data_IF_267645761454
#
_entry.id   IF_267645761454
#
_cell.length_a   1.000
_cell.length_b   1.000
_cell.length_c   1.000
_cell.angle_alpha   90.00
_cell.angle_beta   90.00
_cell.angle_gamma   90.00
#
_symmetry.space_group_name_H-M   'P 1'
#
loop_
_entity.id
_entity.type
_entity.pdbx_description
1 polymer ?
#
# COMPACT_ATOMS: atom_id res chain seq x y z
N UNK A 1 -14.26 -2.46 10.98
CA UNK A 1 -15.37 -2.67 10.30
C UNK A 1 -15.10 -3.21 8.60
N UNK A 2 -15.89 -4.14 8.53
CA UNK A 2 -15.59 -5.08 7.27
C UNK A 2 -17.22 -4.79 6.81
N UNK A 3 -16.99 -5.19 5.03
CA UNK A 3 -17.87 -5.48 4.25
C UNK A 3 -17.62 -6.40 3.06
N UNK A 4 -18.09 -7.45 3.64
CA UNK A 4 -18.33 -8.34 2.59
C UNK A 4 -19.48 -8.55 1.37
N UNK A 5 -18.99 -8.90 0.31
CA UNK A 5 -20.16 -9.11 -0.74
C UNK A 5 -19.11 -9.68 -1.88
N UNK A 6 -19.75 -10.24 -3.07
CA UNK A 6 -19.51 -11.04 -4.36
C UNK A 6 -20.31 -10.72 -5.38
N UNK A 7 -19.25 -11.56 -6.68
CA UNK A 7 -19.99 -11.30 -7.96
C UNK A 7 -19.83 -12.75 -8.48
N UNK A 8 -19.77 -12.67 -9.86
CA UNK A 8 -19.82 -14.14 -10.66
C UNK A 8 -18.66 -14.68 -10.20
N UNK A 9 -17.58 -13.96 -10.22
CA UNK A 9 -16.05 -14.68 -10.09
C UNK A 9 -15.53 -14.54 -9.24
N UNK A 10 -15.98 -13.99 -7.77
CA UNK A 10 -15.05 -13.98 -6.60
C UNK A 10 -16.15 -13.57 -5.28
N UNK A 11 -15.48 -13.78 -4.25
CA UNK A 11 -15.55 -13.10 -3.21
C UNK A 11 -14.86 -12.21 -2.70
N UNK A 12 -15.45 -10.80 -2.05
CA UNK A 12 -14.76 -9.48 -1.85
C UNK A 12 -14.67 -9.48 -0.15
N UNK A 13 -13.73 -9.02 0.61
CA UNK A 13 -13.75 -8.74 2.11
C UNK A 13 -13.23 -7.08 1.79
N UNK A 14 -13.74 -5.94 2.32
CA UNK A 14 -13.06 -5.21 2.37
C UNK A 14 -12.68 -4.69 4.61
N UNK A 15 -11.64 -4.44 4.38
CA UNK A 15 -11.69 -4.23 5.85
C UNK A 15 -10.95 -2.46 6.61
N UNK A 16 -12.13 -1.61 7.41
CA UNK A 16 -11.37 -0.79 7.24
C UNK A 16 -11.21 -0.20 8.97
N UNK A 17 -10.38 0.19 9.19
CA UNK A 17 -10.44 0.75 10.87
C UNK A 17 -10.01 -0.29 11.76
N UNK A 18 -9.33 -1.39 11.79
CA UNK A 18 -9.21 -2.46 12.43
C UNK A 18 -7.82 -1.72 12.84
N UNK A 19 -8.67 -2.48 14.77
CA UNK A 19 -7.55 -2.34 16.23
C UNK A 19 -7.13 -2.97 16.43
N UNK A 20 -6.04 -3.35 17.14
CA UNK A 20 -5.42 -4.22 17.74
C UNK A 20 -6.39 -4.70 19.40
N UNK A 21 -6.57 -5.88 19.66
CA UNK A 21 -7.10 -5.91 20.90
C UNK A 21 -7.53 -5.61 22.26
N UNK A 22 -6.63 -5.10 22.20
CA UNK A 22 -5.35 -4.53 23.79
C UNK A 22 -4.50 -3.01 23.23
N UNK A 23 -5.06 -1.71 23.39
CA UNK A 23 -4.49 -0.55 23.05
C UNK A 23 -3.59 -0.68 24.19
N UNK A 24 -3.51 -1.41 25.44
CA UNK A 24 -2.95 -0.90 26.55
C UNK A 24 -1.30 -1.29 26.62
N UNK A 25 -1.24 -2.66 25.68
CA UNK A 25 0.05 -3.37 25.21
C UNK A 25 0.97 -2.65 24.60
N UNK A 26 2.10 -2.48 24.97
CA UNK A 26 3.27 -2.30 23.92
C UNK A 26 2.94 -2.15 22.35
N UNK A 27 3.63 -1.52 21.74
CA UNK A 27 3.48 -1.41 20.26
C UNK A 27 3.35 -1.76 19.45
N UNK A 28 4.86 -3.34 19.79
CA UNK A 28 5.20 -4.16 19.15
C UNK A 28 4.24 -5.52 19.50
N UNK A 29 3.76 -5.51 20.48
CA UNK A 29 2.49 -6.28 20.70
C UNK A 29 1.87 -5.98 19.75
N UNK A 30 0.94 -4.66 20.10
CA UNK A 30 -0.10 -4.04 19.09
C UNK A 30 -0.06 -4.16 17.43
N UNK A 31 1.23 -4.49 17.31
CA UNK A 31 1.42 -4.47 15.29
C UNK A 31 1.49 -5.91 15.63
N UNK A 32 1.75 -6.84 16.00
CA UNK A 32 1.91 -8.27 16.52
C UNK A 32 -0.12 -8.85 16.12
N UNK A 33 0.00 -7.90 17.16
CA UNK A 33 -1.90 -8.71 16.87
C UNK A 33 -2.42 -8.02 16.30
N UNK A 34 -2.40 -6.60 15.36
CA UNK A 34 -3.22 -5.98 14.33
C UNK A 34 -3.16 -7.52 12.69
N UNK A 35 -2.53 -8.00 12.88
CA UNK A 35 -2.65 -9.06 11.94
C UNK A 35 -3.24 -10.12 12.12
N UNK A 36 -3.39 -10.72 13.07
CA UNK A 36 -4.23 -11.34 13.83
C UNK A 36 -5.48 -11.52 13.53
N UNK A 37 -5.83 -10.03 14.26
CA UNK A 37 -7.24 -9.45 13.76
C UNK A 37 -7.59 -9.34 12.65
N UNK A 38 -7.25 -8.85 11.48
CA UNK A 38 -7.59 -8.95 10.38
C UNK A 38 -7.79 -10.67 10.13
N UNK A 39 -6.72 -11.09 10.46
CA UNK A 39 -7.56 -12.66 9.97
C UNK A 39 -8.28 -13.41 10.28
N UNK A 40 -8.65 -13.16 11.85
CA UNK A 40 -10.05 -12.84 12.42
C UNK A 40 -10.81 -12.95 11.28
N UNK A 41 -11.01 -11.64 11.33
CA UNK A 41 -11.53 -11.16 10.78
C UNK A 41 -12.21 -11.74 9.08
N UNK A 42 -11.43 -12.13 8.47
CA UNK A 42 -11.53 -12.38 7.50
C UNK A 42 -12.05 -14.20 7.58
N UNK A 43 -11.47 -14.76 8.40
CA UNK A 43 -12.23 -15.33 8.37
C UNK A 43 -13.62 -16.21 9.21
N UNK A 44 -14.55 -14.91 9.32
CA UNK A 44 -15.64 -14.98 9.48
C UNK A 44 -16.66 -14.87 8.32
N UNK A 45 -15.77 -14.50 6.83
CA UNK A 45 -15.99 -14.14 5.47
C UNK A 45 -15.49 -15.35 4.72
N UNK A 46 -15.27 -16.90 5.36
CA UNK A 46 -14.68 -17.45 4.87
C UNK A 46 -13.56 -17.32 4.25
N UNK A 47 -12.36 -16.60 4.43
CA UNK A 47 -11.64 -16.22 4.00
C UNK A 47 -10.06 -16.69 4.74
N UNK A 48 -8.75 -16.68 4.27
CA UNK A 48 -7.50 -16.51 5.05
C UNK A 48 -6.84 -15.37 5.09
N UNK A 49 -5.46 -15.50 5.21
CA UNK A 49 -4.98 -14.47 4.86
C UNK A 49 -4.00 -14.43 3.65
N UNK A 50 -4.18 -15.49 3.07
CA UNK A 50 -3.62 -15.60 1.57
C UNK A 50 -4.41 -15.16 0.70
N UNK A 51 -6.06 -14.94 0.82
CA UNK A 51 -6.76 -13.81 -0.03
C UNK A 51 -6.56 -12.17 -0.57
N UNK A 52 -5.52 -12.24 1.02
CA UNK A 52 -5.40 -10.32 1.21
C UNK A 52 -4.50 -10.09 0.09
N UNK A 53 -5.12 -9.03 -0.56
CA UNK A 53 -4.25 -8.13 -1.75
C UNK A 53 -3.50 -7.09 -1.41
N UNK A 54 -4.04 -6.20 -0.42
CA UNK A 54 -4.06 -5.44 -0.01
C UNK A 54 -4.40 -4.86 1.36
N UNK A 55 -2.96 -3.83 1.64
CA UNK A 55 -2.99 -3.43 3.22
C UNK A 55 -2.73 -2.03 3.30
N UNK A 56 -3.33 -1.36 4.32
CA UNK A 56 -2.62 -0.13 4.64
C UNK A 56 -2.58 -0.29 6.26
N UNK A 57 -1.87 0.95 6.38
CA UNK A 57 -1.23 0.65 8.15
C UNK A 57 -1.09 1.91 8.38
N UNK A 58 -1.81 2.27 9.22
CA UNK A 58 -1.45 3.80 9.76
C UNK A 58 -0.83 3.59 11.40
N UNK A 59 0.10 4.22 11.15
CA UNK A 59 1.33 3.84 12.63
C UNK A 59 1.36 5.18 13.58
N UNK A 60 0.95 5.27 14.49
CA UNK A 60 1.23 6.30 15.58
C UNK A 60 3.01 6.53 15.22
N UNK A 61 3.31 7.53 15.17
CA UNK A 61 4.60 8.21 15.35
C UNK A 61 5.80 7.02 14.89
N UNK A 62 5.57 6.48 13.52
CA UNK A 62 6.07 5.37 12.50
C UNK A 62 7.42 5.74 12.85
N UNK A 63 7.89 6.06 12.91
CA UNK A 63 9.39 7.23 12.33
C UNK A 63 10.47 6.80 13.89
N UNK A 64 9.33 6.29 15.03
CA UNK A 64 10.35 5.96 16.00
C UNK A 64 10.74 4.11 16.17
N UNK A 65 9.58 3.56 15.84
CA UNK A 65 9.58 2.33 15.83
C UNK A 65 9.52 1.37 14.61
N UNK A 66 9.43 2.06 13.55
CA UNK A 66 9.22 1.33 12.36
C UNK A 66 9.55 0.24 11.53
N UNK A 67 11.09 -0.33 12.57
CA UNK A 67 11.96 -1.37 12.67
C UNK A 67 11.42 -2.71 13.44
N UNK A 68 10.18 -2.43 14.57
CA UNK A 68 10.11 -3.06 15.77
C UNK A 68 8.59 -3.40 14.83
N UNK A 69 8.11 -2.57 14.25
CA UNK A 69 7.27 -2.96 13.52
C UNK A 69 6.77 -4.23 12.13
N UNK A 70 8.37 -3.67 11.70
CA UNK A 70 8.43 -4.40 10.55
C UNK A 70 8.70 -5.98 10.83
N UNK A 71 9.59 -6.06 12.11
CA UNK A 71 9.88 -7.70 12.69
C UNK A 71 8.53 -8.08 12.96
N UNK A 72 7.20 -7.47 13.84
CA UNK A 72 6.34 -8.13 14.12
C UNK A 72 5.61 -8.53 12.52
N UNK A 73 5.40 -7.61 11.65
CA UNK A 73 5.07 -7.85 10.56
C UNK A 73 5.48 -9.04 9.64
N UNK A 74 6.81 -9.27 9.58
CA UNK A 74 7.46 -10.12 8.74
C UNK A 74 7.56 -11.61 9.60
N UNK A 75 7.18 -11.48 11.08
CA UNK A 75 6.84 -12.88 11.79
C UNK A 75 5.50 -13.78 11.40
N UNK A 76 4.57 -12.42 11.85
CA UNK A 76 2.90 -13.17 11.07
C UNK A 76 3.35 -13.54 9.87
N UNK A 77 3.70 -13.17 8.37
CA UNK A 77 4.00 -13.22 7.21
C UNK A 77 4.91 -14.69 7.08
N UNK A 78 5.94 -14.87 7.56
CA UNK A 78 6.68 -16.04 7.78
C UNK A 78 5.96 -17.16 8.38
N UNK A 79 5.19 -16.80 9.58
CA UNK A 79 4.42 -17.86 10.00
C UNK A 79 2.85 -18.66 8.96
N UNK A 80 2.67 -17.48 8.47
CA UNK A 80 1.89 -17.73 7.22
C UNK A 80 2.36 -17.99 5.76
N UNK A 81 3.06 -18.07 5.45
CA UNK A 81 4.31 -18.49 4.49
C UNK A 81 3.58 -17.37 3.23
N UNK A 82 3.07 -16.24 3.77
CA UNK A 82 3.30 -15.07 3.03
C UNK A 82 4.32 -14.35 1.69
N UNK A 83 5.19 -15.19 2.23
CA UNK A 83 6.75 -14.77 0.98
C UNK A 83 7.03 -15.74 0.22
N UNK A 84 5.99 -17.05 0.13
CA UNK A 84 6.21 -18.04 -0.50
C UNK A 84 4.74 -18.33 -1.41
N UNK A 85 3.93 -17.54 -0.93
CA UNK A 85 2.23 -17.39 -1.70
C UNK A 85 2.02 -16.23 -2.32
N UNK A 86 1.69 -15.32 -1.93
CA UNK A 86 1.10 -13.95 -2.40
C UNK A 86 1.38 -12.85 -1.52
N UNK A 87 2.50 -12.08 -1.28
CA UNK A 87 2.68 -10.64 -1.00
C UNK A 87 2.17 -9.79 -1.07
N UNK A 88 1.46 -9.08 -0.31
CA UNK A 88 0.08 -7.95 -1.03
C UNK A 88 0.58 -7.17 -1.22
N UNK A 89 0.65 -6.05 -1.81
CA UNK A 89 0.75 -4.47 -1.84
C UNK A 89 0.25 -4.03 -0.60
N UNK A 90 1.22 -2.97 0.31
CA UNK A 90 0.74 -2.34 1.24
C UNK A 90 1.63 -0.72 0.62
N UNK A 91 0.64 0.21 1.96
CA UNK A 91 0.63 1.40 2.26
C UNK A 91 1.23 1.45 3.51
N UNK A 92 2.40 2.12 4.35
CA UNK A 92 2.28 2.46 5.90
C UNK A 92 2.97 3.49 5.93
N UNK A 93 2.43 4.15 6.45
CA UNK A 93 1.94 5.92 7.21
C UNK A 93 1.89 6.14 8.46
N UNK A 94 2.67 7.62 8.91
CA UNK A 94 2.34 7.54 10.05
C UNK A 94 0.85 8.60 10.43
N UNK A 95 0.35 8.03 11.04
CA UNK A 95 -1.12 8.66 11.54
C UNK A 95 -1.87 8.07 12.50
N UNK A 96 -1.85 9.23 14.02
CA UNK A 96 -2.48 9.18 14.78
C UNK A 96 -4.05 8.62 14.64
N UNK A 97 -4.26 7.79 15.93
CA UNK A 97 -5.76 7.44 15.75
C UNK A 97 -6.69 8.29 16.88
N UNK A 98 -7.87 8.14 16.76
CA UNK A 98 -8.76 8.77 17.59
C UNK A 98 -8.69 7.73 18.80
N UNK A 99 -8.41 6.39 18.99
CA UNK A 99 -8.56 5.42 19.82
C UNK A 99 -7.49 5.52 20.82
N UNK A 100 -6.37 5.73 19.92
CA UNK A 100 -5.00 5.91 20.75
C UNK A 100 -4.13 4.82 20.28
N UNK A 101 -4.44 3.79 19.59
CA UNK A 101 -4.03 3.00 19.30
C UNK A 101 -2.64 2.95 18.66
N UNK A 102 -1.52 2.29 18.41
CA UNK A 102 0.09 2.19 18.15
C UNK A 102 0.00 1.84 16.66
N UNK A 103 -1.24 1.37 16.12
CA UNK A 103 -1.61 1.29 14.99
C UNK A 103 -2.83 0.54 14.61
N UNK A 104 -3.61 1.36 13.37
CA UNK A 104 -4.78 1.01 12.75
C UNK A 104 -4.69 0.52 11.12
N UNK A 105 -5.27 -0.39 10.74
CA UNK A 105 -5.64 -1.16 10.09
C UNK A 105 -6.76 -1.11 8.25
N UNK A 106 -6.30 -1.24 7.44
CA UNK A 106 -7.33 -1.68 6.59
C UNK A 106 -6.87 -2.95 5.36
N UNK A 107 -7.60 -3.42 4.73
CA UNK A 107 -7.06 -5.05 3.88
C UNK A 107 -8.67 -4.86 2.74
N UNK A 108 -8.02 -5.09 1.80
CA UNK A 108 -8.37 -5.74 0.76
C UNK A 108 -8.34 -6.98 0.22
N UNK A 109 -9.49 -8.65 0.51
CA UNK A 109 -9.00 -9.71 0.48
C UNK A 109 -10.08 -10.06 -0.78
N UNK A 110 -9.52 -10.74 -1.46
CA UNK A 110 -10.22 -11.44 -2.98
C UNK A 110 -10.05 -13.01 -3.02
N UNK A 111 -11.00 -13.66 -2.98
CA UNK A 111 -11.62 -15.17 -2.95
C UNK A 111 -12.17 -15.82 -4.37
N UNK A 112 -11.01 -15.97 -5.18
CA UNK A 112 -11.68 -16.23 -6.19
C UNK A 112 -12.81 -17.65 -6.06
N UNK A 113 -13.51 -17.52 -7.26
CA UNK A 113 -14.74 -19.09 -7.30
C UNK A 113 -14.56 -19.84 -8.10
N UNK A 114 -13.12 -19.77 -8.99
CA UNK A 114 -12.80 -20.11 -9.79
C UNK A 114 -11.51 -19.74 -10.56
N UNK A 115 -10.08 -20.22 -11.60
CA UNK A 115 -9.17 -20.05 -11.70
C UNK A 115 -9.07 -18.46 -13.18
N UNK A 116 -10.69 -18.24 -13.34
CA UNK A 116 -10.72 -17.28 -13.94
C UNK A 116 -10.18 -15.75 -13.69
N UNK A 117 -10.48 -15.90 -12.21
CA UNK A 117 -9.66 -14.85 -11.26
C UNK A 117 -8.30 -15.26 -10.61
N UNK A 118 -7.73 -14.52 -11.04
CA UNK A 118 -6.20 -14.52 -9.83
C UNK A 118 -5.12 -13.29 -9.44
N UNK A 119 -4.51 -13.41 -8.67
CA UNK A 119 -3.83 -12.49 -8.34
C UNK A 119 -1.91 -11.94 -8.29
N UNK A 120 -1.46 -11.14 -9.14
CA UNK A 120 -0.12 -11.77 -9.44
C UNK A 120 0.26 -10.11 -8.94
N UNK A 121 1.61 -10.95 -8.27
CA UNK A 121 2.41 -9.72 -7.88
C UNK A 121 3.25 -8.82 -8.72
N UNK A 122 3.84 -7.43 -8.91
CA UNK A 122 3.65 -6.79 -9.75
C UNK A 122 5.34 -6.11 -9.20
N UNK A 123 6.86 -6.55 -9.96
CA UNK A 123 7.56 -5.36 -9.71
C UNK A 123 7.83 -4.33 -10.22
N UNK A 124 8.56 -3.47 -9.67
CA UNK A 124 8.80 -2.46 -9.95
C UNK A 124 9.97 -2.37 -10.84
N UNK A 125 9.97 -1.31 -12.20
CA UNK A 125 11.20 -1.51 -13.09
C UNK A 125 12.12 -0.73 -12.53
N UNK A 126 12.08 0.54 -11.65
CA UNK A 126 13.04 0.91 -11.27
C UNK A 126 13.13 1.21 -9.61
N UNK A 127 12.94 0.31 -8.96
CA UNK A 127 13.00 -0.24 -7.71
C UNK A 127 13.53 -1.24 -7.37
N UNK A 128 14.10 -2.02 -6.11
CA UNK A 128 14.16 -3.09 -5.80
C UNK A 128 12.86 -3.51 -5.11
N UNK A 129 12.99 -4.50 -5.08
CA UNK A 129 11.92 -5.55 -4.31
C UNK A 129 12.01 -4.96 -2.52
N UNK A 130 11.27 -4.81 -2.13
CA UNK A 130 11.07 -4.45 -0.78
C UNK A 130 11.61 -5.48 -0.06
N UNK A 131 11.29 -6.58 -0.14
CA UNK A 131 11.94 -7.93 1.08
C UNK A 131 13.54 -7.73 0.69
N UNK A 132 14.52 -7.04 -0.33
CA UNK A 132 15.33 -6.68 -0.16
C UNK A 132 16.34 -6.12 0.95
N UNK A 133 15.35 -5.47 1.10
CA UNK A 133 15.71 -4.34 2.48
C UNK A 133 15.06 -4.71 3.86
N UNK A 134 14.31 -5.54 4.16
CA UNK A 134 13.46 -6.04 4.78
C UNK A 134 12.23 -5.55 5.24
N UNK A 135 11.44 -5.24 4.58
CA UNK A 135 10.26 -4.54 4.29
C UNK A 135 9.15 -5.78 3.65
N UNK A 136 8.20 -5.88 4.07
CA UNK A 136 7.35 -7.23 3.51
C UNK A 136 6.39 -6.64 3.22
N UNK A 137 6.37 -6.62 1.54
CA UNK A 137 5.46 -5.83 0.69
C UNK A 137 6.24 -5.96 -0.68
N UNK A 138 4.54 -6.57 -1.46
CA UNK A 138 4.91 -6.01 -2.83
C UNK A 138 5.13 -4.37 -3.58
N UNK A 139 5.96 -4.18 -4.53
CA UNK A 139 5.33 -3.15 -5.03
C UNK A 139 4.44 -2.58 -5.58
N UNK A 140 3.49 -3.46 -6.11
CA UNK A 140 1.87 -3.65 -6.57
C UNK A 140 1.58 -5.15 -6.19
N UNK A 141 0.33 -5.28 -6.41
CA UNK A 141 -0.54 -6.36 -6.66
C UNK A 141 -1.88 -5.98 -8.04
N UNK A 142 -1.75 -6.96 -8.83
CA UNK A 142 -2.88 -6.91 -9.30
C UNK A 142 -3.64 -7.94 -10.03
N UNK A 143 -4.78 -8.11 -9.93
CA UNK A 143 -6.00 -8.70 -9.89
C UNK A 143 -6.48 -8.77 -11.18
N UNK A 144 -6.69 -9.73 -11.46
CA UNK A 144 -7.18 -9.81 -13.21
C UNK A 144 -8.41 -10.96 -13.40
N UNK A 145 -9.84 -10.22 -13.73
CA UNK A 145 -10.50 -11.09 -14.03
C UNK A 145 -10.79 -11.43 -15.81
N UNK A 146 -12.03 -11.91 -16.14
CA UNK A 146 -12.41 -12.01 -17.39
C UNK A 146 -12.57 -10.61 -17.76
N UNK A 147 -13.17 -9.95 -17.92
CA UNK A 147 -13.78 -8.58 -17.68
C UNK A 147 -12.96 -7.57 -17.42
N UNK A 148 -12.46 -7.38 -16.65
CA UNK A 148 -11.46 -6.22 -15.98
C UNK A 148 -9.86 -6.68 -15.62
N UNK A 149 -9.12 -5.60 -14.92
CA UNK A 149 -8.16 -5.69 -14.06
C UNK A 149 -7.79 -4.48 -13.26
N UNK A 150 -7.22 -4.29 -12.04
CA UNK A 150 -7.04 -3.40 -11.36
C UNK A 150 -5.71 -3.50 -10.39
N UNK A 151 -5.27 -2.80 -10.62
CA UNK A 151 -4.12 -2.72 -9.73
C UNK A 151 -3.75 -1.80 -8.50
N UNK A 152 -3.17 -2.33 -7.56
CA UNK A 152 -2.88 -1.52 -6.58
C UNK A 152 -1.58 -1.67 -6.78
N UNK A 153 -0.64 -0.05 -6.84
CA UNK A 153 0.60 0.65 -6.01
C UNK A 153 0.74 0.40 -5.38
N UNK A 154 1.40 -0.28 -3.95
CA UNK A 154 1.94 0.33 -2.66
C UNK A 154 2.43 1.76 -2.67
N UNK A 155 2.42 2.19 -1.11
CA UNK A 155 3.22 3.43 -1.26
C UNK A 155 4.02 3.27 -1.67
N UNK A 156 4.85 4.58 -2.51
CA UNK A 156 6.75 4.76 -2.98
C UNK A 156 6.52 6.01 -3.08
N UNK A 157 8.31 6.18 -2.47
CA UNK A 157 8.39 7.14 -1.96
C UNK A 157 10.00 7.18 -3.01
N UNK A 158 10.62 8.41 -2.95
CA UNK A 158 11.67 8.54 -3.52
C UNK A 158 12.95 7.88 -3.15
N UNK A 159 13.31 6.78 -3.48
CA UNK A 159 14.05 5.45 -3.43
C UNK A 159 15.33 5.59 -4.38
N UNK A 160 16.43 5.22 -4.06
CA UNK A 160 17.54 5.26 -5.20
C UNK A 160 17.45 3.48 -5.54
N UNK A 161 18.31 3.52 -7.09
CA UNK A 161 18.21 2.26 -7.85
C UNK A 161 18.87 1.48 -7.42
N UNK A 162 18.76 0.11 -6.94
CA UNK A 162 19.40 -0.80 -6.21
C UNK A 162 19.76 -0.49 -4.58
N UNK A 163 18.98 0.14 -4.02
CA UNK A 163 19.62 0.23 -2.86
C UNK A 163 17.69 0.43 -1.86
N UNK A 164 18.34 0.97 -0.70
CA UNK A 164 16.93 1.52 -0.10
C UNK A 164 17.39 2.82 0.71
N UNK A 165 18.43 3.43 0.05
CA UNK A 165 18.65 5.00 0.25
C UNK A 165 17.63 5.85 -0.46
N UNK A 166 17.34 6.84 0.39
CA UNK A 166 16.73 7.80 0.20
C UNK A 166 17.53 8.13 -1.05
N UNK A 167 16.38 9.05 -2.52
CA UNK A 167 16.74 9.69 -2.92
C UNK A 167 16.44 10.92 -3.54
N UNK A 168 17.77 11.66 -3.29
CA UNK A 168 17.24 13.65 -3.14
C UNK A 168 17.00 13.97 -2.21
N UNK A 169 17.92 13.43 -1.23
CA UNK A 169 17.38 14.09 0.67
C UNK A 169 17.44 16.03 0.62
N UNK A 170 16.50 16.13 1.06
CA UNK A 170 15.89 17.59 1.04
C UNK A 170 15.48 18.42 -0.35
N UNK A 171 15.46 17.38 -1.10
CA UNK A 171 14.61 18.08 -2.74
C UNK A 171 13.32 17.64 -3.09
N UNK A 172 12.29 18.61 -2.36
CA UNK A 172 11.13 17.73 -2.54
C UNK A 172 10.72 18.00 -4.14
N UNK A 173 11.04 18.70 -5.26
CA UNK A 173 10.66 18.51 -6.43
C UNK A 173 11.54 17.46 -7.14
N UNK A 174 12.64 17.40 -6.83
CA UNK A 174 13.31 16.22 -7.64
C UNK A 174 12.43 14.58 -6.69
N UNK A 175 12.11 14.70 -5.22
CA UNK A 175 11.36 13.47 -4.37
C UNK A 175 10.36 13.28 -5.29
N UNK A 176 9.37 14.06 -5.88
CA UNK A 176 8.02 14.04 -6.61
C UNK A 176 8.68 13.26 -7.21
N UNK A 177 9.17 13.70 -8.44
CA UNK A 177 9.63 13.61 -9.93
C UNK A 177 9.97 11.80 -10.07
N UNK A 178 11.14 11.81 -8.46
CA UNK A 178 11.68 10.31 -8.93
C UNK A 178 10.63 9.38 -8.19
N UNK A 179 9.63 9.44 -7.47
CA UNK A 179 8.59 8.93 -7.10
C UNK A 179 7.63 8.37 -8.39
N UNK A 180 7.11 9.80 -8.60
CA UNK A 180 6.20 9.26 -9.62
C UNK A 180 6.89 8.70 -11.39
N UNK A 181 8.39 9.07 -11.06
CA UNK A 181 8.75 8.26 -12.30
C UNK A 181 8.93 6.62 -11.84
N UNK A 182 8.79 5.98 -10.54
CA UNK A 182 9.18 4.99 -10.35
C UNK A 182 7.30 4.63 -10.33
N UNK A 183 6.45 5.05 -10.18
CA UNK A 183 4.88 4.76 -9.92
C UNK A 183 4.71 4.67 -11.44
N UNK A 184 5.07 5.38 -12.30
CA UNK A 184 4.16 5.36 -14.14
C UNK A 184 4.79 4.13 -14.46
N UNK A 185 6.27 3.87 -14.37
CA UNK A 185 7.37 2.66 -14.71
C UNK A 185 6.36 1.52 -14.26
N UNK A 186 5.86 1.15 -13.48
CA UNK A 186 4.60 0.06 -12.73
C UNK A 186 3.86 0.17 -13.26
N UNK A 187 2.90 1.00 -13.76
CA UNK A 187 1.55 1.52 -14.53
C UNK A 187 1.96 0.92 -16.13
N UNK A 188 3.03 1.28 -16.28
CA UNK A 188 3.55 1.50 -18.18
C UNK A 188 3.60 -0.04 -17.66
N UNK A 189 4.69 -1.21 -17.19
CA UNK A 189 4.59 -2.51 -17.14
C UNK A 189 3.75 -3.26 -17.08
N UNK A 190 2.79 -2.84 -17.04
CA UNK A 190 1.34 -3.59 -16.94
C UNK A 190 0.09 -2.78 -17.96
N UNK A 191 0.28 -1.99 -18.71
CA UNK A 191 -0.29 -0.99 -20.33
C UNK A 191 -1.29 -0.51 -19.66
N UNK A 192 -1.16 0.37 -18.58
CA UNK A 192 -1.67 0.94 -17.84
C UNK A 192 -1.57 2.84 -18.13
N UNK A 193 -2.11 4.04 -18.00
CA UNK A 193 -1.68 4.97 -17.96
C UNK A 193 -2.52 5.52 -16.83
N UNK A 194 -1.61 7.27 -16.98
CA UNK A 194 -2.44 7.68 -15.96
C UNK A 194 -4.53 8.29 -15.99
N UNK A 195 -4.44 8.32 -17.04
CA UNK A 195 -5.88 8.06 -17.24
C UNK A 195 -6.99 6.64 -16.97
N UNK A 196 -6.02 5.61 -16.59
CA UNK A 196 -6.59 4.62 -15.93
C UNK A 196 -6.56 4.67 -14.34
N UNK A 197 -5.77 5.65 -13.85
CA UNK A 197 -6.26 5.68 -12.41
C UNK A 197 -7.69 6.33 -11.81
N UNK A 198 -7.72 5.47 -11.17
CA UNK A 198 -8.98 5.29 -10.14
C UNK A 198 -9.52 6.18 -8.59
N UNK A 199 -8.44 6.29 -8.25
CA UNK A 199 -8.19 6.51 -6.81
C UNK A 199 -6.00 6.92 -6.72
N UNK A 200 -6.05 7.71 -5.98
CA UNK A 200 -4.64 7.60 -5.69
C UNK A 200 -4.66 8.71 -4.47
N UNK A 201 -3.63 8.60 -3.27
CA UNK A 201 -3.35 9.27 -2.31
C UNK A 201 -1.86 9.72 -2.12
N UNK A 202 -1.69 11.14 -1.51
CA UNK A 202 -0.38 11.78 -1.71
C UNK A 202 -0.33 12.19 -0.22
N UNK A 203 0.42 11.70 0.40
CA UNK A 203 1.16 11.99 1.45
C UNK A 203 2.41 12.84 1.52
N UNK A 204 2.31 13.89 2.17
CA UNK A 204 3.17 15.17 2.42
C UNK A 204 3.86 14.99 3.70
N UNK A 205 5.01 15.34 3.59
CA UNK A 205 5.61 15.06 5.17
C UNK A 205 4.80 16.49 5.84
N UNK A 206 5.32 17.89 5.00
CA UNK A 206 4.79 19.26 5.27
C UNK A 206 3.86 19.89 4.35
N UNK A 207 2.96 20.59 4.69
CA UNK A 207 2.02 21.58 4.32
C UNK A 207 2.99 22.39 2.87
N UNK A 208 3.89 22.72 3.10
CA UNK A 208 4.82 23.74 2.37
C UNK A 208 5.05 22.80 0.54
N UNK A 209 5.30 21.43 0.88
CA UNK A 209 5.39 20.36 -0.03
C UNK A 209 4.30 20.54 -0.83
N UNK A 210 2.87 20.77 -1.08
CA UNK A 210 2.23 20.67 -1.85
C UNK A 210 2.13 21.76 -3.24
N UNK A 211 3.03 22.85 -2.83
CA UNK A 211 2.96 23.54 -4.03
C UNK A 211 4.06 22.92 -5.73
N UNK A 212 5.04 22.23 -4.87
CA UNK A 212 5.77 21.11 -5.56
C UNK A 212 4.82 20.03 -6.38
N UNK A 213 4.09 19.47 -5.40
CA UNK A 213 3.43 18.19 -6.29
C UNK A 213 2.47 18.86 -7.08
N UNK A 214 1.94 19.77 -6.68
CA UNK A 214 0.73 20.56 -7.63
C UNK A 214 1.28 21.55 -9.07
N UNK A 215 2.99 21.55 -9.10
CA UNK A 215 3.57 22.39 -10.40
C UNK A 215 4.24 21.02 -10.79
N UNK A 216 4.60 20.22 -10.61
CA UNK A 216 4.51 18.33 -11.19
C UNK A 216 3.09 18.29 -11.72
N UNK A 217 1.93 18.30 -11.49
CA UNK A 217 0.72 18.07 -12.15
C UNK A 217 0.87 18.92 -13.37
N UNK A 218 0.77 20.00 -13.32
CA UNK A 218 0.69 21.04 -14.12
C UNK A 218 1.49 21.15 -14.80
N UNK A 219 3.11 20.77 -15.07
CA UNK A 219 3.94 20.28 -15.92
C UNK A 219 3.66 19.24 -16.94
N UNK A 220 2.74 18.12 -16.40
CA UNK A 220 2.39 17.04 -17.21
C UNK A 220 0.85 17.38 -18.00
N UNK A 221 0.41 17.99 -17.38
CA UNK A 221 -1.64 18.16 -17.86
C UNK A 221 -2.39 17.32 -16.99
N UNK A 222 -1.75 16.90 -16.47
CA UNK A 222 -2.53 16.50 -15.13
C UNK A 222 -3.62 17.18 -14.21
N UNK A 223 -4.99 16.97 -13.81
CA UNK A 223 -5.69 17.76 -12.85
C UNK A 223 -5.15 17.98 -11.48
N UNK A 224 -5.36 19.11 -11.24
CA UNK A 224 -4.87 19.61 -9.97
C UNK A 224 -5.21 19.05 -8.59
N UNK A 225 -6.92 17.89 -8.92
CA UNK A 225 -7.23 16.70 -7.97
C UNK A 225 -7.10 15.50 -8.34
N UNK A 226 -6.18 15.35 -9.10
CA UNK A 226 -5.56 13.78 -9.14
C UNK A 226 -5.51 12.56 -8.06
N UNK A 227 -4.99 13.57 -6.83
CA UNK A 227 -4.85 12.82 -5.90
C UNK A 227 -5.30 13.29 -4.77
N UNK A 228 -6.00 12.42 -3.73
CA UNK A 228 -6.26 13.34 -2.08
C UNK A 228 -4.65 13.34 -1.63
N UNK A 229 -4.67 14.52 -1.00
CA UNK A 229 -3.91 14.84 -0.43
C UNK A 229 -3.86 15.17 1.40
N UNK A 230 -2.89 14.27 1.80
CA UNK A 230 -2.89 14.00 3.48
C UNK A 230 -1.25 14.54 4.04
N UNK A 231 -1.52 15.87 5.04
CA UNK A 231 0.11 15.69 5.48
C UNK A 231 0.81 14.51 7.13
N UNK A 232 1.68 13.96 6.67
CA UNK A 232 1.78 13.29 7.74
C UNK A 232 3.41 12.71 7.51
N UNK A 233 3.89 11.58 8.60
CA UNK A 233 5.16 11.45 8.57
C UNK A 233 4.99 10.09 7.17
N UNK A 234 5.75 10.00 6.80
CA UNK A 234 6.61 8.68 5.91
C UNK A 234 7.17 8.05 6.98
N UNK A 235 7.82 6.82 6.36
CA UNK A 235 8.32 5.60 7.25
C UNK A 235 9.68 5.97 7.64
N UNK A 236 10.27 7.30 6.95
CA UNK A 236 11.68 7.59 6.59
C UNK A 236 11.71 9.08 7.13
N UNK A 237 12.17 10.20 7.77
CA UNK A 237 12.38 11.41 8.45
C UNK A 237 12.34 12.03 6.89
N UNK A 238 13.65 11.60 5.98
CA UNK A 238 14.08 12.41 4.73
C UNK A 238 13.04 12.06 3.65
N UNK A 239 11.95 11.32 3.48
CA UNK A 239 11.00 11.19 2.56
C UNK A 239 9.84 12.25 2.52
N UNK A 240 10.02 13.04 1.96
CA UNK A 240 9.18 14.55 1.97
C UNK A 240 7.83 14.33 1.04
N UNK A 241 7.71 13.30 0.73
CA UNK A 241 6.72 12.77 -0.72
C UNK A 241 6.53 11.16 -0.58
N UNK A 242 5.59 10.85 -0.73
CA UNK A 242 4.87 8.85 -0.81
C UNK A 242 3.21 9.40 -1.37
N UNK A 243 3.07 8.34 -2.79
CA UNK A 243 2.04 8.51 -3.24
C UNK A 243 1.45 6.29 -3.45
N UNK A 244 0.84 6.77 -2.87
CA UNK A 244 -0.48 5.61 -3.17
C UNK A 244 -1.32 5.35 -4.58
N UNK A 245 -1.42 4.22 -5.19
CA UNK A 245 -2.81 4.53 -6.27
C UNK A 245 -3.31 3.75 -6.65
N UNK A 246 -4.48 3.28 -7.27
CA UNK A 246 -5.06 2.35 -7.84
C UNK A 246 -5.60 2.72 -9.20
N UNK A 247 -5.18 1.19 -10.30
CA UNK A 247 -5.63 1.65 -11.37
C UNK A 247 -6.57 0.50 -12.03
N UNK A 248 -7.79 1.08 -12.94
CA UNK A 248 -8.70 -0.08 -13.44
C UNK A 248 -8.50 0.25 -14.63
N UNK A 249 -8.56 -1.39 -15.52
CA UNK A 249 -8.71 -1.04 -16.89
C UNK A 249 -9.85 -2.31 -17.34
N UNK A 250 -10.98 -2.00 -18.00
CA UNK A 250 -11.93 -2.71 -18.63
C UNK A 250 -11.39 -3.47 -19.90
N UNK A 251 -11.76 -4.89 -19.89
CA UNK A 251 -11.09 -5.51 -21.25
C UNK A 251 -12.13 -5.44 -22.56
N UNK A 252 -11.85 -5.59 -23.54
CA UNK A 252 -13.22 -5.98 -24.32
C UNK A 252 -13.78 -7.03 -24.38
N UNK A 253 -14.62 -7.22 -24.40
CA UNK A 253 -15.84 -8.73 -24.25
C UNK A 253 -15.82 -9.24 -26.11
#
# INVERSE_FOLDING_TARGET
>A
MGLVWEDAHAVYCSLAGVLPPDLSAPRGVQAAAIFHEIESLLAEAGMTFANVVRTWLYIDRVCEWYGEFNAARSAFFESRNVFNTFLPASTGIGSANLDGAAITAGAIAVKPKDASVHAEIVESPLQAPAMAYRSSFSRAAEILWPDRRLLFVSGTASIQPNSHDVAFVGDIEKQVDCTMKAVYAILESRGYGWADVSRAIVYLKEPSFRAAWQAWLAARGLPGDFAAETVCDVCRDEWLFEIELDAVKVLPM
#
